data_IF_173583583042
#
_entry.id   IF_173583583042
#
_cell.length_a   1.000
_cell.length_b   1.000
_cell.length_c   1.000
_cell.angle_alpha   90.00
_cell.angle_beta   90.00
_cell.angle_gamma   90.00
#
_symmetry.space_group_name_H-M   'P 1'
#
loop_
_entity.id
_entity.type
_entity.pdbx_description
1 polymer ?
#
# COMPACT_ATOMS: atom_id res chain seq x y z
N UNK A 1 -16.79 7.27 -0.52
CA UNK A 1 -17.85 6.81 0.34
C UNK A 1 -17.26 6.68 1.76
N UNK A 2 -18.18 7.36 2.95
CA UNK A 2 -18.01 7.06 4.54
C UNK A 2 -18.54 6.04 5.10
N UNK A 3 -17.89 5.55 6.15
CA UNK A 3 -18.64 4.28 6.22
C UNK A 3 -20.32 3.97 6.93
N UNK A 4 -20.64 5.28 7.28
CA UNK A 4 -21.71 5.66 7.98
C UNK A 4 -22.67 5.83 6.40
N UNK A 5 -22.67 5.92 5.81
CA UNK A 5 -23.10 5.99 4.33
C UNK A 5 -23.48 4.17 3.61
N UNK A 6 -22.58 3.57 3.88
CA UNK A 6 -21.75 2.03 3.68
C UNK A 6 -22.65 1.02 4.48
N UNK A 7 -22.99 1.49 5.82
CA UNK A 7 -23.79 0.92 6.71
C UNK A 7 -25.06 1.10 6.48
N UNK A 8 -25.72 2.37 6.06
CA UNK A 8 -27.22 2.53 5.63
C UNK A 8 -27.63 1.88 4.67
N UNK A 9 -26.35 1.95 3.69
CA UNK A 9 -26.45 1.14 2.10
C UNK A 9 -26.54 -0.37 2.61
N UNK A 10 -26.01 -0.69 3.75
CA UNK A 10 -25.93 -2.67 3.82
C UNK A 10 -27.27 -2.54 4.70
N UNK A 11 -27.63 -1.83 5.53
CA UNK A 11 -28.88 -2.24 6.18
C UNK A 11 -29.78 -2.31 5.46
N UNK A 12 -30.32 -1.31 4.37
CA UNK A 12 -30.75 -1.14 3.03
C UNK A 12 -31.19 -2.17 1.81
N UNK A 13 -30.09 -2.97 2.01
CA UNK A 13 -29.58 -3.83 0.86
C UNK A 13 -30.10 -5.39 2.21
N UNK A 14 -29.10 -5.82 3.07
CA UNK A 14 -29.68 -6.56 3.61
C UNK A 14 -28.43 -7.44 3.69
N UNK A 15 -27.49 -7.10 3.32
CA UNK A 15 -26.28 -7.61 2.62
C UNK A 15 -24.86 -6.95 4.05
N UNK A 16 -24.13 -8.21 4.37
CA UNK A 16 -22.27 -7.88 4.90
C UNK A 16 -21.60 -7.66 3.70
N UNK A 17 -21.87 -7.83 2.73
CA UNK A 17 -20.65 -7.61 1.04
C UNK A 17 -20.73 -6.26 1.27
N UNK A 18 -19.37 -5.85 1.56
CA UNK A 18 -18.72 -4.51 0.88
C UNK A 18 -18.45 -4.00 -0.31
N UNK A 19 -17.89 -5.36 -0.73
CA UNK A 19 -18.52 -5.10 -2.45
C UNK A 19 -19.80 -4.88 -3.21
N UNK A 20 -21.14 -5.21 -2.28
CA UNK A 20 -22.07 -5.22 -3.06
C UNK A 20 -22.33 -3.34 -2.67
N UNK A 21 -22.26 -3.57 -1.40
CA UNK A 21 -22.36 -2.00 -0.72
C UNK A 21 -21.41 -1.02 -1.33
N UNK A 22 -20.57 -0.86 -1.93
CA UNK A 22 -19.20 0.02 -2.93
C UNK A 22 -20.57 0.14 -4.09
N UNK A 23 -20.53 -1.19 -4.62
CA UNK A 23 -21.30 -1.17 -5.98
C UNK A 23 -22.65 -0.30 -6.14
N UNK A 24 -23.47 -0.27 -4.95
CA UNK A 24 -24.69 0.38 -5.27
C UNK A 24 -24.30 1.57 -4.76
N UNK A 25 -23.40 2.10 -3.97
CA UNK A 25 -22.55 3.52 -3.85
C UNK A 25 -22.64 4.18 -5.23
N UNK A 26 -21.54 3.65 -5.79
CA UNK A 26 -20.87 3.80 -6.95
C UNK A 26 -22.28 4.00 -8.47
N UNK A 27 -23.12 2.85 -8.31
CA UNK A 27 -24.16 2.87 -9.79
C UNK A 27 -25.53 4.35 -9.25
N UNK A 28 -25.57 4.65 -7.95
CA UNK A 28 -26.49 5.37 -7.33
C UNK A 28 -25.89 6.58 -7.34
N UNK A 29 -24.66 6.93 -7.06
CA UNK A 29 -24.17 8.29 -7.23
C UNK A 29 -24.37 9.18 -8.64
N UNK A 30 -24.84 9.27 -9.31
CA UNK A 30 -25.02 10.23 -10.73
C UNK A 30 -24.65 11.46 -9.98
N UNK A 31 -23.45 11.61 -10.28
CA UNK A 31 -22.84 13.12 -9.46
C UNK A 31 -22.10 13.84 -10.67
N UNK A 32 -23.23 14.95 -11.10
CA UNK A 32 -22.97 15.64 -12.13
C UNK A 32 -22.55 16.82 -11.90
N UNK A 33 -22.14 17.79 -11.77
CA UNK A 33 -21.31 18.55 -10.66
C UNK A 33 -20.20 19.52 -11.41
N UNK A 34 -20.36 20.79 -12.21
CA UNK A 34 -19.26 21.37 -13.26
C UNK A 34 -18.19 21.45 -12.25
N UNK A 35 -17.94 21.73 -10.98
CA UNK A 35 -16.63 21.68 -10.38
C UNK A 35 -15.97 20.68 -9.57
N UNK A 36 -17.11 19.48 -9.29
CA UNK A 36 -16.62 18.29 -8.95
C UNK A 36 -16.75 17.23 -9.35
N UNK A 37 -15.90 16.15 -9.32
CA UNK A 37 -15.62 14.32 -10.15
C UNK A 37 -15.50 13.83 -9.22
N UNK A 38 -16.60 12.67 -9.43
CA UNK A 38 -16.19 11.41 -8.46
C UNK A 38 -14.81 10.95 -8.86
N UNK A 39 -14.23 10.08 -7.35
CA UNK A 39 -13.55 9.55 -8.14
C UNK A 39 -13.47 7.63 -8.81
N UNK A 40 -12.37 7.22 -9.44
CA UNK A 40 -12.72 6.23 -9.97
C UNK A 40 -12.50 5.32 -8.70
N UNK A 41 -13.60 4.44 -8.91
CA UNK A 41 -14.06 3.50 -7.33
C UNK A 41 -13.50 1.78 -7.79
N UNK A 42 -13.16 1.72 -9.38
CA UNK A 42 -13.04 0.70 -9.80
C UNK A 42 -12.10 -0.59 -8.92
N UNK A 43 -10.36 0.25 -8.31
CA UNK A 43 -9.23 -0.17 -7.45
C UNK A 43 -10.04 -0.40 -6.38
N UNK A 44 -10.66 0.56 -5.39
CA UNK A 44 -11.53 -0.17 -4.62
C UNK A 44 -12.70 -1.19 -4.74
N UNK A 45 -13.02 -0.99 -5.73
CA UNK A 45 -14.13 -2.53 -5.86
C UNK A 45 -13.37 -4.07 -5.64
N UNK A 46 -12.44 -3.86 -6.64
CA UNK A 46 -11.76 -5.42 -6.86
C UNK A 46 -11.09 -5.08 -5.68
N UNK A 47 -10.42 -4.93 -4.30
CA UNK A 47 -10.45 -5.00 -3.26
C UNK A 47 -11.51 -5.12 -2.43
N UNK A 48 -12.61 -4.75 -2.17
CA UNK A 48 -13.88 -4.99 -1.84
C UNK A 48 -13.87 -6.28 -2.21
N UNK A 49 -14.23 -7.11 -3.34
CA UNK A 49 -13.93 -8.19 -3.81
C UNK A 49 -13.10 -8.92 -3.13
N UNK A 50 -12.22 -8.75 -2.98
CA UNK A 50 -10.83 -9.78 -2.53
C UNK A 50 -11.36 -9.73 -0.90
N UNK A 51 -12.06 -8.47 -0.26
CA UNK A 51 -12.05 -8.65 1.45
C UNK A 51 -13.25 -9.91 1.40
N UNK A 52 -14.73 -9.26 0.52
CA UNK A 52 -15.65 -10.39 1.17
C UNK A 52 -15.44 -11.91 0.74
N UNK A 53 -14.28 -12.35 0.04
CA UNK A 53 -14.13 -13.30 -0.71
C UNK A 53 -13.32 -13.97 1.11
N UNK A 54 -12.30 -13.41 1.71
CA UNK A 54 -11.39 -13.93 2.14
C UNK A 54 -11.57 -13.51 3.68
N UNK A 55 -12.48 -12.66 4.19
CA UNK A 55 -12.86 -11.88 5.06
C UNK A 55 -14.59 -12.23 5.72
N UNK A 56 -15.04 -13.02 5.40
CA UNK A 56 -16.86 -13.48 5.69
C UNK A 56 -17.29 -12.82 6.51
N UNK A 57 -16.24 -12.98 7.80
CA UNK A 57 -16.81 -13.47 9.07
C UNK A 57 -16.43 -12.00 9.88
N UNK A 58 -15.81 -10.89 8.98
CA UNK A 58 -15.18 -9.30 9.48
C UNK A 58 -16.13 -8.77 9.62
N UNK A 59 -16.38 -7.64 10.68
CA UNK A 59 -17.21 -6.82 10.61
C UNK A 59 -17.16 -5.42 9.27
N UNK A 60 -18.16 -4.73 9.05
CA UNK A 60 -18.41 -4.21 7.77
C UNK A 60 -17.28 -2.85 8.23
N UNK A 61 -17.33 -2.23 9.33
CA UNK A 61 -16.65 -1.26 9.30
C UNK A 61 -14.94 -1.80 9.19
N UNK A 62 -14.88 -2.86 9.39
CA UNK A 62 -12.99 -3.48 9.29
C UNK A 62 -12.82 -4.15 7.91
N UNK A 63 -13.93 -4.15 7.12
CA UNK A 63 -13.98 -4.77 6.00
C UNK A 63 -13.61 -3.29 5.09
N UNK A 64 -14.38 -2.24 5.60
CA UNK A 64 -14.35 -0.96 4.70
C UNK A 64 -12.86 -0.72 4.85
N UNK A 65 -12.24 -0.26 6.40
CA UNK A 65 -11.03 -0.26 6.86
C UNK A 65 -9.82 -0.64 5.29
N UNK A 66 -10.10 -1.87 5.00
CA UNK A 66 -8.85 -2.62 4.18
C UNK A 66 -9.66 -2.28 3.23
N UNK A 67 -10.71 -2.25 2.46
CA UNK A 67 -10.70 -1.26 0.98
C UNK A 67 -10.27 -0.02 0.83
N UNK A 68 -10.04 0.21 1.87
CA UNK A 68 -9.36 1.80 1.71
C UNK A 68 -7.87 1.65 1.63
N UNK A 69 -6.89 0.35 1.78
CA UNK A 69 -5.80 0.01 2.01
C UNK A 69 -5.50 0.75 0.90
N UNK A 70 -3.65 1.18 0.86
CA UNK A 70 -3.17 2.18 -0.11
C UNK A 70 -2.30 1.15 -0.46
N UNK A 71 -2.97 0.31 -1.24
CA UNK A 71 -2.14 -0.83 -2.37
C UNK A 71 -2.77 -0.82 -3.89
N UNK A 72 -1.88 -1.89 -4.44
CA UNK A 72 -1.92 -2.24 -5.89
C UNK A 72 -2.23 -3.74 -5.58
N UNK A 73 -3.43 -4.22 -6.03
CA UNK A 73 -3.96 -5.71 -5.71
C UNK A 73 -3.97 -6.01 -6.93
N UNK A 74 -3.43 -5.20 -8.02
CA UNK A 74 -2.89 -6.26 -9.15
C UNK A 74 -1.74 -6.98 -9.33
N UNK A 75 -1.03 -6.11 -8.32
CA UNK A 75 0.57 -6.50 -8.23
C UNK A 75 0.50 -7.81 -7.41
N UNK A 76 0.73 -8.94 -7.71
CA UNK A 76 0.80 -10.53 -7.06
C UNK A 76 1.30 -10.80 -5.52
N UNK A 77 2.33 -9.76 -5.32
CA UNK A 77 3.03 -9.48 -4.27
C UNK A 77 2.93 -8.58 -3.28
N UNK A 78 2.30 -7.83 -3.74
CA UNK A 78 1.17 -6.97 -2.56
C UNK A 78 0.32 -7.45 -2.18
N UNK A 79 -0.66 -8.20 -2.98
CA UNK A 79 -1.89 -9.04 -2.75
C UNK A 79 -1.47 -9.49 -1.74
N UNK A 80 -0.17 -10.50 -1.66
CA UNK A 80 -0.36 -12.23 -0.78
C UNK A 80 -0.09 -11.56 0.19
N UNK A 81 1.15 -10.19 1.12
CA UNK A 81 1.12 -9.61 1.91
C UNK A 81 -0.05 -8.86 2.37
N UNK A 82 -1.31 -8.12 1.70
CA UNK A 82 -2.41 -7.89 2.16
C UNK A 82 -3.25 -8.54 2.99
N UNK A 83 -3.33 -10.21 1.94
CA UNK A 83 -4.01 -11.06 2.29
C UNK A 83 -3.84 -11.87 3.86
N UNK A 84 -2.52 -12.04 3.91
CA UNK A 84 -1.60 -12.24 5.48
C UNK A 84 -2.23 -11.30 6.60
N UNK A 85 -1.80 -10.07 6.04
CA UNK A 85 -2.55 -9.02 7.05
C UNK A 85 -3.91 -9.01 7.45
N UNK A 86 -5.04 -9.59 6.37
CA UNK A 86 -6.43 -9.31 6.48
C UNK A 86 -6.87 -10.71 7.87
N UNK A 87 -5.84 -12.19 7.33
CA UNK A 87 -6.45 -12.90 7.66
C UNK A 87 -5.97 -12.67 9.76
N UNK A 88 -4.80 -11.56 9.45
CA UNK A 88 -4.41 -11.41 11.04
C UNK A 88 -5.67 -10.91 11.62
N UNK A 89 -6.56 -9.98 10.65
CA UNK A 89 -7.45 -9.21 11.76
C UNK A 89 -8.51 -10.11 11.84
N UNK A 90 -8.66 -10.94 11.04
CA UNK A 90 -9.77 -11.99 10.94
C UNK A 90 -9.73 -12.81 11.78
N UNK A 91 -8.17 -13.38 12.28
CA UNK A 91 -8.28 -14.20 13.19
C UNK A 91 -7.51 -13.51 14.68
N UNK A 92 -7.75 -12.58 14.84
CA UNK A 92 -7.46 -11.45 15.89
C UNK A 92 -5.73 -12.35 16.41
N UNK A 93 -5.23 -12.29 15.49
CA UNK A 93 -3.85 -12.97 15.47
C UNK A 93 -2.48 -11.57 15.61
N UNK A 94 -1.81 -11.72 16.78
CA UNK A 94 -0.57 -10.66 16.49
C UNK A 94 0.35 -10.53 15.18
N UNK A 95 0.63 -9.83 14.36
CA UNK A 95 1.32 -9.70 13.44
C UNK A 95 2.91 -8.61 14.11
N UNK A 96 3.76 -9.01 14.06
CA UNK A 96 4.84 -8.36 13.99
C UNK A 96 5.51 -7.94 12.32
N UNK A 97 5.87 -7.15 12.53
CA UNK A 97 6.94 -6.59 11.44
C UNK A 97 7.73 -7.29 10.33
N UNK A 98 7.44 -7.89 8.88
CA UNK A 98 8.56 -8.78 8.25
C UNK A 98 9.85 -8.60 9.00
N UNK A 99 10.97 -9.53 9.29
CA UNK A 99 12.11 -9.65 9.68
C UNK A 99 12.90 -8.96 8.39
N UNK A 100 13.81 -7.69 8.98
CA UNK A 100 15.06 -7.77 7.68
C UNK A 100 15.73 -8.38 7.50
N UNK A 101 15.70 -8.70 6.10
CA UNK A 101 16.66 -9.45 5.36
C UNK A 101 18.06 -9.09 5.83
N UNK A 102 18.69 -10.29 5.66
CA UNK A 102 20.40 -10.20 5.91
C UNK A 102 21.00 -9.47 4.68
N UNK A 103 20.29 -9.26 3.45
CA UNK A 103 21.03 -8.41 2.68
C UNK A 103 20.89 -6.81 2.69
N UNK A 104 20.03 -6.55 3.49
CA UNK A 104 19.00 -5.05 3.81
C UNK A 104 21.09 -4.32 3.49
N UNK A 105 21.55 -4.54 4.22
CA UNK A 105 23.16 -4.09 4.92
C UNK A 105 24.54 -4.02 4.23
N UNK A 106 23.75 -5.00 2.88
CA UNK A 106 25.01 -4.97 1.59
C UNK A 106 25.37 -4.37 1.14
N UNK A 107 26.09 -4.21 -0.02
CA UNK A 107 26.04 -3.21 -1.07
C UNK A 107 26.08 -3.48 -2.27
N UNK A 108 25.18 -4.81 -2.41
CA UNK A 108 24.99 -5.36 -3.61
C UNK A 108 23.50 -5.08 -4.16
N UNK A 109 22.92 -4.34 -5.20
CA UNK A 109 22.05 -3.84 -5.95
C UNK A 109 21.20 -5.22 -6.30
N UNK A 110 21.63 -6.22 -6.03
CA UNK A 110 20.64 -7.42 -6.71
C UNK A 110 19.62 -7.83 -6.14
N UNK A 111 19.38 -7.21 -4.91
CA UNK A 111 17.78 -7.65 -3.94
C UNK A 111 16.89 -6.12 -4.63
N UNK A 112 17.32 -5.14 -5.26
CA UNK A 112 16.28 -4.13 -5.39
C UNK A 112 14.54 -3.95 -5.54
N UNK A 113 14.19 -5.24 -6.20
CA UNK A 113 12.96 -5.66 -6.13
C UNK A 113 12.44 -5.93 -4.73
N UNK A 114 13.49 -6.87 -4.71
CA UNK A 114 12.96 -7.47 -3.03
C UNK A 114 12.70 -6.28 -2.24
N UNK A 115 13.64 -5.12 -2.11
CA UNK A 115 14.08 -3.91 -1.82
C UNK A 115 12.48 -3.03 -1.48
N UNK A 116 11.99 -3.02 -3.07
CA UNK A 116 10.70 -2.07 -2.94
C UNK A 116 9.64 -2.74 -2.42
N UNK A 117 9.02 -4.31 -2.80
CA UNK A 117 8.30 -4.76 -1.93
C UNK A 117 8.16 -4.85 -0.68
N UNK A 118 9.55 -4.72 0.20
CA UNK A 118 10.21 -4.58 1.47
C UNK A 118 8.98 -2.85 2.30
N UNK A 119 9.53 -1.93 1.33
CA UNK A 119 9.20 -0.73 1.52
C UNK A 119 7.38 -0.78 1.35
N UNK A 120 6.89 -1.35 0.24
CA UNK A 120 5.16 -1.58 0.12
C UNK A 120 4.55 -1.88 1.31
N UNK A 121 5.36 -3.36 1.66
CA UNK A 121 4.75 -4.21 2.99
C UNK A 121 5.13 -3.55 4.38
N UNK A 122 6.17 -2.57 4.48
CA UNK A 122 6.69 -1.95 5.80
C UNK A 122 5.34 -0.42 5.80
N UNK A 123 4.77 0.02 4.24
CA UNK A 123 4.05 0.77 4.36
C UNK A 123 3.00 0.63 4.64
N UNK A 124 2.01 -0.62 4.24
CA UNK A 124 0.93 -1.32 4.47
C UNK A 124 0.50 -1.38 6.00
N UNK A 125 1.87 -2.41 6.61
CA UNK A 125 1.68 -2.62 8.26
C UNK A 125 1.69 -1.11 8.61
N UNK A 126 2.50 -0.16 8.43
CA UNK A 126 1.98 0.80 9.02
C UNK A 126 0.78 1.75 9.02
N UNK A 127 0.25 1.46 7.92
CA UNK A 127 -0.80 1.64 7.94
C UNK A 127 -2.19 1.26 8.68
N UNK A 128 -1.62 -0.29 8.74
CA UNK A 128 -2.96 -1.16 9.80
C UNK A 128 -2.43 -1.19 10.99
N UNK A 129 -1.36 -0.85 11.35
CA UNK A 129 -0.97 -0.53 12.57
C UNK A 129 -1.73 0.95 13.53
N UNK A 130 -1.92 2.06 12.65
CA UNK A 130 -2.49 2.55 13.55
C UNK A 130 -4.31 2.62 13.45
N UNK A 131 -4.81 1.46 12.36
CA UNK A 131 -6.18 0.97 12.57
C UNK A 131 -6.96 -0.06 13.46
N UNK A 132 -5.77 -1.07 13.97
CA UNK A 132 -5.75 -2.03 15.06
C UNK A 132 -4.33 -2.61 15.35
N UNK A 133 -4.18 -1.14 16.25
CA UNK A 133 -2.78 -1.24 17.09
C UNK A 133 -2.87 -2.65 17.83
N UNK A 134 -3.95 -3.26 18.33
CA UNK A 134 -3.57 -4.64 19.22
C UNK A 134 -3.05 -5.50 18.43
N UNK A 135 -3.27 -5.79 16.87
CA UNK A 135 -3.04 -6.56 16.11
C UNK A 135 -1.54 -6.50 15.71
N UNK A 136 -0.65 -4.99 15.30
CA UNK A 136 0.09 -5.02 14.79
C UNK A 136 0.95 -4.02 15.98
N UNK A 137 1.53 -4.85 16.39
CA UNK A 137 2.14 -3.46 17.87
C UNK A 137 3.69 -3.54 17.47
N UNK A 138 4.31 -3.64 16.38
CA UNK A 138 5.61 -3.10 16.12
C UNK A 138 6.23 -1.59 15.71
N UNK A 139 5.25 -0.80 16.29
CA UNK A 139 5.12 0.92 15.58
C UNK A 139 6.01 1.60 15.63
N UNK A 140 6.73 0.98 17.32
CA UNK A 140 8.10 1.84 17.62
C UNK A 140 9.48 1.17 16.39
N UNK A 141 8.83 0.28 15.83
CA UNK A 141 10.23 -0.31 15.12
C UNK A 141 10.35 0.28 13.49
N UNK A 142 9.33 0.51 13.06
CA UNK A 142 8.45 1.03 11.43
C UNK A 142 9.55 2.56 11.64
N UNK A 143 10.06 3.46 11.88
CA UNK A 143 10.65 4.71 11.25
C UNK A 143 12.24 4.11 10.96
N UNK A 144 12.69 3.34 11.71
CA UNK A 144 14.16 2.86 11.90
C UNK A 144 13.81 1.81 10.59
N UNK A 145 13.13 1.08 10.41
CA UNK A 145 13.48 -0.03 9.45
C UNK A 145 13.10 0.43 8.15
N UNK A 146 11.97 1.63 8.21
CA UNK A 146 11.93 2.49 6.54
C UNK A 146 13.01 2.92 6.34
N UNK A 147 14.23 3.39 7.25
CA UNK A 147 15.37 4.26 6.83
C UNK A 147 16.45 3.61 6.12
N UNK A 148 16.39 2.26 6.77
CA UNK A 148 17.35 0.93 6.30
C UNK A 148 17.09 0.55 5.09
N UNK A 149 15.87 0.55 4.46
CA UNK A 149 15.11 0.28 3.23
C UNK A 149 15.28 1.17 2.24
N UNK A 150 15.06 2.60 2.73
CA UNK A 150 14.84 3.36 2.07
C UNK A 150 17.05 3.76 1.41
N UNK A 151 17.81 3.86 2.78
CA UNK A 151 18.92 3.41 2.39
C UNK A 151 19.37 2.66 1.10
N UNK A 152 19.17 1.03 1.37
CA UNK A 152 19.24 0.29 0.28
C UNK A 152 18.59 1.02 -0.79
N UNK A 153 17.42 0.76 -1.09
CA UNK A 153 17.33 1.14 -2.71
C UNK A 153 17.59 2.29 -2.94
N UNK A 154 18.34 3.63 -2.39
CA UNK A 154 18.96 5.06 -2.80
C UNK A 154 20.54 4.19 -3.24
N UNK A 155 21.51 3.14 -2.37
CA UNK A 155 22.59 2.69 -3.14
C UNK A 155 22.17 2.02 -4.05
N UNK A 156 21.37 0.66 -3.82
CA UNK A 156 20.97 0.36 -4.92
C UNK A 156 20.22 0.69 -6.83
N UNK A 157 19.98 1.94 -6.42
CA UNK A 157 19.51 2.58 -7.62
C UNK A 157 21.03 3.57 -8.24
N UNK A 158 21.66 4.21 -7.38
CA UNK A 158 22.96 4.31 -7.60
C UNK A 158 23.83 3.97 -8.42
N UNK A 159 24.48 2.48 -7.86
CA UNK A 159 24.91 1.31 -8.65
C UNK A 159 24.35 0.64 -9.83
N UNK A 160 22.95 0.47 -9.81
CA UNK A 160 22.65 -0.08 -11.34
C UNK A 160 22.31 1.05 -12.23
N UNK A 161 22.22 2.32 -11.69
CA UNK A 161 22.29 3.72 -12.98
C UNK A 161 24.28 4.08 -12.71
N UNK A 162 25.05 3.28 -12.46
CA UNK A 162 26.50 3.39 -12.73
C UNK A 162 27.14 3.74 -13.80
N UNK A 163 27.00 5.20 -13.63
CA UNK A 163 27.68 5.93 -15.08
C UNK A 163 26.98 6.48 -16.14
N UNK A 164 25.46 7.00 -15.65
CA UNK A 164 24.94 7.68 -16.58
C UNK A 164 25.82 9.38 -15.49
N UNK A 165 26.74 9.60 -16.36
CA UNK A 165 26.85 10.97 -16.01
C UNK A 165 25.43 11.48 -16.75
N UNK A 166 24.93 12.08 -16.02
CA UNK A 166 23.54 13.05 -16.58
C UNK A 166 24.42 13.91 -17.13
N UNK A 167 23.77 14.00 -18.78
CA UNK A 167 24.41 14.90 -19.40
C UNK A 167 24.37 16.49 -19.53
N UNK A 168 23.39 16.86 -18.17
CA UNK A 168 23.53 17.81 -17.54
C UNK A 168 25.40 18.36 -16.65
N UNK A 169 25.46 17.05 -15.70
CA UNK A 169 26.95 17.28 -14.93
C UNK A 169 27.64 16.96 -15.76
N UNK A 170 28.01 16.46 -17.06
CA UNK A 170 28.71 16.42 -18.03
C UNK A 170 29.12 18.10 -18.66
N UNK A 171 28.04 18.09 -19.13
CA UNK A 171 28.34 19.81 -19.68
C UNK A 171 28.42 20.61 -19.23
N UNK A 172 28.14 20.71 -17.44
CA UNK A 172 28.95 21.78 -16.58
C UNK A 172 30.21 21.50 -16.92
N UNK A 173 30.42 20.33 -16.66
CA UNK A 173 31.81 20.07 -16.40
C UNK A 173 32.96 20.54 -18.26
N UNK A 174 32.22 20.37 -18.99
CA UNK A 174 32.49 20.74 -20.87
C UNK A 174 32.85 22.28 -20.14
N UNK A 175 31.35 23.41 -19.92
CA UNK A 175 31.72 24.96 -19.40
C UNK A 175 32.74 25.10 -19.15
N UNK A 176 33.12 24.27 -17.93
CA UNK A 176 34.27 24.84 -17.37
C UNK A 176 35.45 24.27 -17.58
N UNK A 177 35.80 23.49 -18.18
CA UNK A 177 37.23 23.09 -18.57
C UNK A 177 37.70 23.84 -20.56
N UNK A 178 36.21 24.36 -21.02
CA UNK A 178 36.22 25.15 -21.94
C UNK A 178 37.04 26.40 -21.83
N UNK A 179 37.21 26.95 -20.93
CA UNK A 179 37.41 28.77 -20.65
C UNK A 179 38.96 28.63 -20.08
N UNK A 180 40.05 28.13 -21.15
CA UNK A 180 41.34 28.38 -20.77
C UNK A 180 41.66 28.65 -22.15
#
# INVERSE_FOLDING_TARGET
>A
ANIGQIEAISNQLYTAKISECLEYFANRLQFNHTLFALSKIGAQLNQALLVDEFALKLALKDKFIFTCAPISINVNIEKDYFLLCLKSVVEHAIRTLPPAPNWLNSNNPKHLEQAEILSQNISLYAWLSFKFPQIFVDVESIPHFRKSVSRYIERALLTQAGYIDTQRECDLLKFKNGFR
#
